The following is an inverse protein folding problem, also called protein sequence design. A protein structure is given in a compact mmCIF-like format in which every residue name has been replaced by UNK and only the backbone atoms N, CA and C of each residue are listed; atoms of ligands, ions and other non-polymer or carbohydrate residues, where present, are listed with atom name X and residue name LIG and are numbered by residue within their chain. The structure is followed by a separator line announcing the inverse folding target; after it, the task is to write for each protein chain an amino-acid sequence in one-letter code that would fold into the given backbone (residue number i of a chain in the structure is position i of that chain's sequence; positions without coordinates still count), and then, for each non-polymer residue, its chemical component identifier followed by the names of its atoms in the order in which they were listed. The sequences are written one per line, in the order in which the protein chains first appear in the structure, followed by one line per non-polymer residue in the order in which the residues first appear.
data_IF_765825143270
#
_entry.id   IF_765825143270
#
_cell.length_a   1.000
_cell.length_b   1.000
_cell.length_c   1.000
_cell.angle_alpha   90.00
_cell.angle_beta   90.00
_cell.angle_gamma   90.00
#
_symmetry.space_group_name_H-M   'P 1'
#
loop_
_entity.id
_entity.type
_entity.pdbx_description
1 polymer ?
#
# COMPACT_ATOMS: atom_id res chain seq x y z
N UNK A 1 -3.93 -6.92 15.99
CA UNK A 1 -3.92 -6.27 14.21
C UNK A 1 -2.23 -7.07 13.42
N UNK A 2 -2.60 -7.45 12.05
CA UNK A 2 -1.82 -7.28 11.21
C UNK A 2 -1.88 -7.07 9.89
N UNK A 3 -1.17 -5.74 9.75
CA UNK A 3 -1.04 -5.71 8.26
C UNK A 3 -0.10 -5.56 7.40
N UNK A 4 -0.65 -5.30 5.83
CA UNK A 4 0.69 -5.69 4.76
C UNK A 4 0.91 -4.47 3.68
N UNK A 5 1.83 -4.05 2.95
CA UNK A 5 1.90 -3.47 2.06
C UNK A 5 2.67 -3.80 1.14
N UNK A 6 2.49 -3.74 -0.19
CA UNK A 6 2.99 -4.12 -1.39
C UNK A 6 2.89 -3.06 -2.37
N UNK A 7 3.36 -2.68 -3.27
CA UNK A 7 3.88 -2.15 -4.51
C UNK A 7 3.56 -3.56 -5.41
N UNK A 8 2.98 -3.63 -6.05
CA UNK A 8 2.36 -4.33 -6.96
C UNK A 8 3.05 -4.87 -8.48
N UNK A 9 3.72 -3.64 -8.82
CA UNK A 9 4.22 -3.34 -10.01
C UNK A 9 3.52 -4.18 -11.22
N UNK A 10 1.93 -3.86 -11.12
CA UNK A 10 0.81 -4.78 -11.64
C UNK A 10 0.79 -4.95 -12.96
N UNK A 11 0.86 -5.87 -13.66
CA UNK A 11 0.43 -6.73 -15.20
C UNK A 11 2.13 -5.92 -15.80
N UNK A 12 3.43 -5.62 -15.29
CA UNK A 12 4.39 -4.98 -15.39
C UNK A 12 5.42 -6.06 -15.39
N UNK A 13 5.34 -7.40 -14.30
CA UNK A 13 5.91 -8.86 -14.35
C UNK A 13 6.19 -9.51 -14.57
N UNK A 14 6.96 -10.59 -15.24
CA UNK A 14 6.95 -11.49 -15.75
C UNK A 14 5.49 -12.44 -15.04
N UNK A 15 5.35 -13.56 -15.65
CA UNK A 15 4.45 -14.64 -14.95
C UNK A 15 2.93 -14.17 -13.84
N UNK A 16 2.96 -12.86 -14.39
CA UNK A 16 1.96 -12.18 -13.22
C UNK A 16 0.96 -12.65 -12.25
N UNK A 17 0.15 -13.95 -13.65
CA UNK A 17 -0.94 -14.75 -12.98
C UNK A 17 -0.33 -15.40 -11.92
N UNK A 18 0.58 -15.90 -12.25
CA UNK A 18 0.96 -16.93 -10.83
C UNK A 18 1.50 -16.25 -9.55
N UNK A 19 2.22 -14.76 -10.14
CA UNK A 19 2.27 -13.95 -8.48
C UNK A 19 1.40 -13.56 -7.67
N UNK A 20 0.32 -13.38 -8.32
CA UNK A 20 -1.00 -13.23 -8.07
C UNK A 20 -1.12 -14.30 -7.15
N UNK A 21 -1.61 -15.21 -7.46
CA UNK A 21 -1.39 -16.80 -6.84
C UNK A 21 -0.56 -16.57 -5.20
N UNK A 22 0.97 -16.35 -5.51
CA UNK A 22 1.32 -16.28 -4.48
C UNK A 22 1.18 -15.18 -4.00
N UNK A 23 0.57 -13.93 -4.11
CA UNK A 23 0.06 -13.11 -3.24
C UNK A 23 -0.97 -13.41 -2.19
N UNK A 24 -2.08 -14.06 -3.09
CA UNK A 24 -3.19 -14.78 -2.33
C UNK A 24 -3.07 -15.65 -1.47
N UNK A 25 -1.77 -16.42 -1.78
CA UNK A 25 -1.58 -17.58 -0.71
C UNK A 25 -0.79 -17.26 0.77
N UNK A 26 0.23 -16.09 0.59
CA UNK A 26 0.91 -15.02 1.32
C UNK A 26 -0.38 -14.78 2.23
N UNK A 27 -1.35 -13.91 1.75
CA UNK A 27 -2.51 -12.83 2.46
C UNK A 27 -3.17 -13.89 3.14
N UNK A 28 -3.65 -15.04 2.25
CA UNK A 28 -4.70 -16.17 3.49
C UNK A 28 -3.51 -16.78 4.41
N UNK A 29 -2.60 -17.35 4.24
CA UNK A 29 -1.85 -17.66 5.22
C UNK A 29 -1.47 -16.97 6.32
N UNK A 30 -1.56 -15.51 5.79
CA UNK A 30 -0.91 -14.79 7.38
C UNK A 30 -2.10 -14.55 7.62
N UNK A 31 -3.25 -14.17 7.24
CA UNK A 31 -4.59 -14.15 8.24
C UNK A 31 -4.31 -12.02 8.21
N UNK A 32 -3.81 -11.68 7.13
CA UNK A 32 -3.60 -10.26 7.85
C UNK A 32 -5.08 -9.20 7.47
N UNK A 33 -5.29 -8.21 8.60
CA UNK A 33 -6.52 -7.72 8.74
C UNK A 33 -6.36 -6.42 7.68
N UNK A 34 -5.71 -5.48 7.36
CA UNK A 34 -5.37 -4.97 6.26
C UNK A 34 -4.59 -4.74 5.50
N UNK A 35 -4.31 -4.74 4.33
CA UNK A 35 -3.59 -4.65 3.02
C UNK A 35 -4.22 -3.60 2.39
N UNK A 36 -2.53 -2.54 1.92
CA UNK A 36 -2.46 -1.54 0.99
C UNK A 36 -1.95 -1.61 -0.18
N UNK A 37 -2.09 -1.38 -1.10
CA UNK A 37 -1.55 -1.97 -2.53
C UNK A 37 -0.97 -0.57 -3.22
N UNK A 38 -0.33 -0.59 -4.15
CA UNK A 38 0.30 -0.24 -5.09
C UNK A 38 0.86 -0.20 -6.17
N UNK A 39 0.71 0.58 -7.29
CA UNK A 39 0.29 0.59 -8.47
C UNK A 39 0.11 -1.03 -9.43
N UNK A 40 -1.59 -0.65 -8.24
CA UNK A 40 -2.77 -1.19 -9.03
C UNK A 40 -3.85 -1.21 -10.24
N UNK A 41 -3.05 -1.63 -11.19
CA UNK A 41 -3.18 -1.51 -12.17
C UNK A 41 -4.23 -2.31 -13.35
N UNK A 42 -5.29 -1.31 -14.49
CA UNK A 42 -6.13 -1.98 -15.02
C UNK A 42 -5.99 -1.08 -16.42
N UNK A 43 -6.56 -2.23 -17.61
CA UNK A 43 -6.14 -2.11 -18.75
C UNK A 43 -7.41 -0.80 -19.24
N UNK A 44 -6.52 0.17 -19.47
CA UNK A 44 -7.76 1.14 -20.28
C UNK A 44 -8.46 0.42 -21.56
N UNK A 45 -8.35 0.18 -22.14
CA UNK A 45 -9.20 -0.49 -23.28
C UNK A 45 -9.94 -1.96 -22.72
N UNK A 46 -9.60 -1.93 -21.76
CA UNK A 46 -10.39 -3.57 -21.04
C UNK A 46 -11.75 -3.16 -20.97
N UNK A 47 -12.76 -4.58 -20.66
CA UNK A 47 -14.32 -4.42 -20.24
C UNK A 47 -14.62 -4.12 -19.05
N UNK A 48 -14.84 -3.39 -18.81
CA UNK A 48 -16.12 -2.65 -17.84
C UNK A 48 -16.97 -3.47 -17.15
N UNK A 49 -16.71 -4.17 -15.76
CA UNK A 49 -17.23 -4.85 -14.76
C UNK A 49 -18.22 -4.10 -13.72
N UNK A 50 -19.22 -4.68 -13.44
CA UNK A 50 -20.00 -4.56 -12.32
C UNK A 50 -19.22 -5.44 -11.01
N UNK A 51 -18.19 -4.43 -10.26
CA UNK A 51 -18.15 -5.75 -8.76
C UNK A 51 -19.02 -6.32 -7.78
N UNK A 52 -18.56 -7.54 -7.56
CA UNK A 52 -19.46 -7.77 -6.45
C UNK A 52 -19.98 -6.72 -4.88
N UNK A 53 -20.23 -7.49 -3.88
CA UNK A 53 -21.05 -6.70 -2.45
C UNK A 53 -19.38 -6.59 -1.69
N UNK A 54 -18.70 -6.95 -2.46
CA UNK A 54 -17.38 -6.62 -1.62
C UNK A 54 -16.51 -5.63 -1.90
N UNK A 55 -16.62 -4.74 -2.99
CA UNK A 55 -16.47 -3.90 -3.73
C UNK A 55 -16.92 -2.46 -3.03
N UNK A 56 -15.87 -1.83 -2.37
CA UNK A 56 -16.49 -0.62 -1.48
C UNK A 56 -15.71 0.99 -2.01
N UNK A 57 -16.58 1.32 -3.00
CA UNK A 57 -16.36 2.12 -3.93
C UNK A 57 -16.14 3.59 -3.60
N UNK A 58 -15.34 4.53 -3.75
CA UNK A 58 -14.92 5.75 -3.33
C UNK A 58 -16.21 6.54 -3.63
N UNK A 59 -16.36 8.32 -3.53
CA UNK A 59 -16.86 9.37 -3.45
C UNK A 59 -16.68 9.58 -5.29
N UNK A 60 -15.55 9.22 -5.69
CA UNK A 60 -15.07 9.05 -7.15
C UNK A 60 -15.87 8.02 -7.46
N UNK A 61 -16.45 8.28 -8.93
CA UNK A 61 -17.15 7.02 -10.00
C UNK A 61 -15.95 6.57 -10.83
N UNK A 62 -15.30 5.52 -10.30
CA UNK A 62 -13.96 4.87 -11.22
C UNK A 62 -14.42 3.86 -11.63
N UNK A 63 -14.79 3.50 -13.32
CA UNK A 63 -15.13 2.17 -13.59
C UNK A 63 -13.66 0.96 -13.60
N UNK A 64 -14.40 0.12 -12.57
CA UNK A 64 -13.77 -1.14 -12.89
C UNK A 64 -13.58 -2.41 -13.76
N UNK A 65 -12.22 -2.13 -14.15
CA UNK A 65 -12.23 -3.20 -15.26
C UNK A 65 -11.77 -4.92 -15.21
N UNK A 66 -12.12 -5.92 -15.88
CA UNK A 66 -12.24 -7.13 -15.85
C UNK A 66 -10.70 -7.66 -15.41
N UNK A 67 -10.24 -6.42 -15.80
CA UNK A 67 -8.11 -7.34 -15.33
C UNK A 67 -7.84 -6.22 -14.40
N UNK A 68 -8.88 -5.57 -13.62
CA UNK A 68 -8.02 -4.98 -12.70
C UNK A 68 -7.49 -5.96 -11.57
N UNK A 69 -6.15 -5.54 -11.04
CA UNK A 69 -5.46 -6.30 -10.65
C UNK A 69 -5.94 -6.68 -9.01
N UNK A 70 -6.20 -5.47 -8.05
CA UNK A 70 -7.13 -5.81 -7.19
C UNK A 70 -8.21 -6.77 -7.28
N UNK A 71 -8.79 -6.48 -8.40
CA UNK A 71 -10.21 -7.85 -8.62
C UNK A 71 -9.58 -8.96 -8.89
N UNK A 72 -8.42 -9.07 -9.67
CA UNK A 72 -8.08 -10.55 -9.51
C UNK A 72 -7.15 -11.29 -8.26
N UNK A 73 -6.91 -10.20 -7.03
CA UNK A 73 -6.44 -10.91 -6.18
C UNK A 73 -7.44 -11.28 -5.36
N UNK A 74 -8.57 -10.41 -5.00
CA UNK A 74 -9.83 -11.00 -4.30
C UNK A 74 -10.66 -11.72 -4.87
N UNK A 75 -10.49 -12.14 -6.63
CA UNK A 75 -10.98 -13.34 -6.55
C UNK A 75 -10.20 -14.95 -6.49
N UNK A 76 -8.58 -14.31 -6.77
CA UNK A 76 -7.59 -15.87 -5.94
C UNK A 76 -7.97 -15.82 -4.69
N UNK A 77 -8.63 -14.92 -3.56
CA UNK A 77 -8.17 -15.01 -2.31
C UNK A 77 -9.74 -15.75 -1.78
N UNK A 78 -10.89 -15.14 -2.47
CA UNK A 78 -12.17 -16.15 -2.62
C UNK A 78 -12.15 -17.57 -2.68
N UNK A 79 -11.47 -18.19 -3.90
CA UNK A 79 -11.17 -19.22 -4.08
C UNK A 79 -10.01 -20.20 -3.03
N UNK A 80 -9.30 -19.16 -1.91
CA UNK A 80 -9.05 -19.92 -0.87
C UNK A 80 -10.02 -19.33 0.63
N UNK A 81 -10.80 -19.16 0.38
CA UNK A 81 -12.17 -19.05 1.13
C UNK A 81 -12.03 -18.06 2.20
N UNK A 82 -11.20 -16.99 1.26
CA UNK A 82 -10.26 -15.75 1.93
C UNK A 82 -11.67 -14.40 1.28
N UNK A 83 -12.56 -13.60 2.10
CA UNK A 83 -13.20 -12.74 2.05
C UNK A 83 -13.02 -11.80 2.50
N UNK A 84 -12.34 -10.51 1.48
CA UNK A 84 -11.60 -9.67 1.28
C UNK A 84 -12.49 -7.73 0.52
N UNK A 85 -13.21 -7.22 1.51
CA UNK A 85 -13.54 -5.73 1.36
C UNK A 85 -12.88 -4.97 0.76
N UNK A 86 -13.13 -4.74 -0.85
CA UNK A 86 -11.51 -3.76 -0.99
C UNK A 86 -12.34 -2.41 -1.73
N UNK A 87 -11.23 -1.58 -1.91
CA UNK A 87 -11.59 -0.67 -2.67
C UNK A 87 -10.49 0.20 -4.03
N UNK A 88 -10.23 0.95 -4.47
CA UNK A 88 -9.53 0.85 -5.46
C UNK A 88 -9.44 2.66 -5.88
N UNK A 89 -8.45 3.15 -6.53
CA UNK A 89 -8.36 4.63 -6.44
C UNK A 89 -8.08 5.00 -7.75
N UNK A 90 -8.03 5.71 -8.75
CA UNK A 90 -7.45 5.82 -10.41
C UNK A 90 -6.49 7.16 -9.68
N UNK A 91 -5.14 6.81 -10.13
CA UNK A 91 -4.32 8.19 -10.04
C UNK A 91 -4.02 8.91 -11.14
N UNK A 92 -3.36 7.76 -12.31
CA UNK A 92 -3.08 8.29 -13.71
C UNK A 92 -3.01 7.64 -14.60
N UNK A 93 -2.39 7.61 -15.87
CA UNK A 93 -2.09 7.29 -17.15
C UNK A 93 -0.85 6.40 -16.90
N UNK A 94 -0.50 5.03 -16.47
CA UNK A 94 0.86 4.68 -16.81
C UNK A 94 1.00 3.59 -17.84
N UNK A 95 2.00 3.80 -18.34
CA UNK A 95 2.61 3.04 -19.61
C UNK A 95 1.88 3.06 -21.08
N UNK A 96 1.25 4.38 -20.99
CA UNK A 96 0.18 4.20 -21.88
C UNK A 96 -1.03 4.01 -22.04
N UNK A 97 -0.92 2.69 -21.59
CA UNK A 97 -2.22 2.07 -21.61
C UNK A 97 -2.92 1.26 -20.48
N UNK A 98 -2.52 1.37 -19.10
CA UNK A 98 -2.94 1.29 -17.56
C UNK A 98 -3.81 2.44 -16.67
N UNK A 99 -4.46 2.31 -16.51
CA UNK A 99 -4.93 2.96 -14.93
C UNK A 99 -4.46 2.78 -14.49
N UNK A 100 -3.29 3.28 -13.49
CA UNK A 100 -2.26 3.17 -12.59
C UNK A 100 -3.28 3.85 -11.61
N UNK A 101 -3.01 2.78 -9.97
CA UNK A 101 -3.67 3.31 -9.05
C UNK A 101 -3.40 2.47 -7.56
N UNK A 102 -4.06 3.20 -6.57
CA UNK A 102 -3.73 2.32 -5.43
C UNK A 102 -5.35 1.44 -4.92
N UNK A 103 -4.74 0.36 -3.89
CA UNK A 103 -5.80 -0.66 -3.74
C UNK A 103 -6.03 -0.60 -1.89
N UNK A 104 -6.98 -0.84 -1.22
CA UNK A 104 -7.07 -1.27 -0.16
C UNK A 104 -7.61 -2.23 -0.01
N UNK A 105 -7.92 -3.03 0.71
CA UNK A 105 -8.21 -4.34 1.24
C UNK A 105 -8.43 -4.45 2.79
N UNK A 106 -9.66 -4.91 3.16
CA UNK A 106 -9.89 -5.24 4.75
C UNK A 106 -10.42 -6.35 4.73
N UNK A 107 -10.58 -7.01 6.44
CA UNK A 107 -11.49 -8.21 6.58
C UNK A 107 -13.37 -7.60 6.61
N UNK A 108 -12.89 -6.46 7.09
CA UNK A 108 -14.26 -5.32 7.19
C UNK A 108 -14.63 -4.49 6.56
N UNK A 109 -15.88 -3.78 5.89
CA UNK A 109 -15.97 -3.05 5.20
C UNK A 109 -15.77 -1.75 5.12
N UNK A 110 -15.38 -1.13 4.38
CA UNK A 110 -14.54 -0.07 3.94
C UNK A 110 -15.75 1.12 3.81
N UNK A 111 -15.39 2.13 4.67
CA UNK A 111 -15.93 3.54 4.30
C UNK A 111 -14.39 4.09 2.87
N UNK A 112 -14.71 3.64 2.11
CA UNK A 112 -13.09 4.89 0.79
C UNK A 112 -13.77 6.22 0.89
N UNK A 113 -12.61 6.80 0.84
CA UNK A 113 -12.32 7.99 0.16
C UNK A 113 -10.87 8.31 -0.79
N UNK A 114 -11.21 9.06 -1.46
CA UNK A 114 -9.47 9.35 -2.14
C UNK A 114 -9.47 10.93 -2.22
N UNK A 115 -8.26 11.50 -1.89
CA UNK A 115 -7.45 12.74 -2.13
C UNK A 115 -6.28 12.58 -3.06
N UNK A 116 -6.25 13.87 -4.05
CA UNK A 116 -5.12 14.16 -4.93
C UNK A 116 -4.24 14.99 -3.82
N UNK A 117 -3.33 13.89 -3.70
CA UNK A 117 -1.95 14.43 -3.08
C UNK A 117 -1.07 15.26 -3.85
N UNK A 118 -0.57 15.10 -5.45
CA UNK A 118 -0.04 15.83 -6.24
C UNK A 118 -0.89 17.04 -6.80
N UNK A 119 0.51 18.19 -7.04
CA UNK A 119 0.15 19.59 -7.93
C UNK A 119 -0.62 19.21 -9.30
N UNK A 120 0.13 17.94 -10.27
CA UNK A 120 -0.01 17.62 -10.98
C UNK A 120 -1.98 17.37 -11.12
N UNK A 121 -2.86 17.79 -12.05
CA UNK A 121 -4.04 16.77 -11.67
C UNK A 121 -4.09 16.54 -13.36
N UNK A 122 -3.92 16.47 -14.31
CA UNK A 122 -3.99 15.91 -15.26
C UNK A 122 -3.40 14.37 -15.13
N UNK A 123 -4.60 13.21 -15.56
CA UNK A 123 -4.19 11.79 -15.27
C UNK A 123 -3.07 11.52 -16.48
N UNK A 124 -3.01 12.02 -17.67
CA UNK A 124 -1.71 11.47 -18.76
C UNK A 124 -0.37 12.19 -18.16
N UNK A 125 -0.19 12.82 -16.73
CA UNK A 125 1.11 13.33 -16.21
C UNK A 125 1.55 12.30 -15.24
N UNK A 126 2.53 11.38 -15.29
CA UNK A 126 2.87 10.59 -14.86
C UNK A 126 3.03 10.88 -12.58
N UNK A 127 3.07 12.50 -12.87
CA UNK A 127 3.49 12.83 -11.37
C UNK A 127 1.91 12.96 -10.94
N UNK A 128 0.97 12.90 -11.19
CA UNK A 128 -0.65 13.16 -10.46
C UNK A 128 -0.44 11.85 -9.80
N UNK A 129 -0.61 11.96 -8.69
CA UNK A 129 -0.99 11.22 -7.42
C UNK A 129 -2.14 11.19 -6.78
N UNK A 130 -2.69 10.43 -6.86
CA UNK A 130 -4.24 10.10 -5.56
C UNK A 130 -3.76 9.13 -4.91
N UNK A 131 -4.22 9.22 -3.73
CA UNK A 131 -3.88 8.17 -2.39
C UNK A 131 -5.68 7.96 -2.02
N UNK A 132 -5.45 6.61 -1.45
CA UNK A 132 -6.71 5.93 -1.27
C UNK A 132 -7.00 5.97 0.38
N UNK A 133 -7.92 6.30 1.14
CA UNK A 133 -8.03 6.27 2.62
C UNK A 133 -9.24 5.68 2.75
N UNK A 134 -9.41 4.92 3.74
CA UNK A 134 -10.52 3.61 4.41
C UNK A 134 -10.51 3.74 5.79
N UNK A 135 -11.54 3.91 6.47
CA UNK A 135 -12.06 3.86 7.84
C UNK A 135 -12.78 2.15 7.78
N UNK A 136 -12.38 1.32 8.48
CA UNK A 136 -12.57 -0.15 8.59
C UNK A 136 -12.52 -0.18 10.13
N UNK A 137 -13.11 -1.21 10.73
CA UNK A 137 -12.80 -2.11 11.67
C UNK A 137 -11.58 -3.34 11.90
N UNK A 138 -10.58 -3.04 12.69
CA UNK A 138 -9.60 -4.20 12.81
C UNK A 138 -9.30 -4.74 14.41
N UNK A 139 -8.92 -5.22 14.52
CA UNK A 139 -9.10 -6.30 15.96
C UNK A 139 -10.06 -5.37 17.01
N UNK A 140 -11.04 -5.38 16.55
CA UNK A 140 -12.38 -4.80 17.36
C UNK A 140 -12.09 -3.00 17.71
N UNK A 141 -11.17 -2.72 16.88
CA UNK A 141 -11.06 -0.91 17.02
C UNK A 141 -10.83 -0.48 15.37
N UNK A 142 -12.13 0.76 15.46
CA UNK A 142 -11.67 1.67 14.16
C UNK A 142 -10.21 2.10 14.17
N UNK A 143 -9.87 1.85 12.51
CA UNK A 143 -9.03 2.61 12.02
C UNK A 143 -9.17 3.28 10.85
N UNK A 144 -8.77 3.99 10.50
CA UNK A 144 -8.03 5.08 9.73
C UNK A 144 -7.04 4.68 9.01
N UNK A 145 -7.12 4.22 7.57
CA UNK A 145 -5.97 3.45 6.75
C UNK A 145 -5.89 4.50 5.26
N UNK A 146 -4.19 4.75 4.86
CA UNK A 146 -4.14 5.10 3.99
C UNK A 146 -3.19 4.35 3.10
N UNK A 147 -3.71 3.87 2.37
CA UNK A 147 -2.66 3.72 1.02
C UNK A 147 -2.31 4.43 -0.04
N UNK A 148 -0.61 4.63 0.11
CA UNK A 148 -0.19 5.75 -0.58
C UNK A 148 0.98 5.22 -1.53
N UNK A 149 1.18 5.85 -2.56
CA UNK A 149 2.47 6.02 -3.47
C UNK A 149 2.17 7.84 -3.87
N UNK A 150 3.95 8.04 -3.21
CA UNK A 150 4.11 9.48 -3.54
C UNK A 150 5.56 9.17 -4.13
N UNK A 151 5.63 10.48 -4.81
CA UNK A 151 7.04 11.21 -5.40
C UNK A 151 8.15 10.77 -5.21
N UNK A 152 8.91 10.56 -5.50
CA UNK A 152 10.39 11.05 -5.03
C UNK A 152 10.46 12.60 -4.43
N UNK A 153 11.80 13.06 -3.33
CA UNK A 153 11.98 14.33 -3.20
C UNK A 153 12.05 15.34 -4.03
N UNK A 154 12.80 14.75 -5.00
CA UNK A 154 13.07 15.46 -6.26
C UNK A 154 12.05 17.28 -6.25
N UNK A 155 12.52 18.05 -6.70
CA UNK A 155 11.73 19.17 -6.68
C UNK A 155 10.55 19.92 -5.98
N UNK A 156 10.88 18.87 -4.65
CA UNK A 156 9.94 19.39 -3.30
C UNK A 156 8.36 18.77 -4.17
N UNK A 157 8.64 18.09 -4.67
CA UNK A 157 6.96 17.20 -5.04
C UNK A 157 6.23 16.62 -3.76
N UNK A 158 7.29 15.52 -3.51
CA UNK A 158 7.04 14.68 -2.03
C UNK A 158 6.44 15.16 -0.69
N UNK A 159 7.04 16.96 -0.62
CA UNK A 159 6.66 17.66 0.72
C UNK A 159 5.79 18.22 0.31
N UNK A 160 5.54 18.64 -0.81
CA UNK A 160 3.90 19.37 -1.16
C UNK A 160 2.74 18.01 -1.23
N UNK A 161 2.94 16.92 -1.85
CA UNK A 161 2.14 15.45 -1.32
C UNK A 161 1.63 15.31 0.03
N UNK A 162 2.73 15.40 1.03
CA UNK A 162 2.75 15.29 2.53
C UNK A 162 1.67 16.09 3.11
N UNK A 163 1.91 17.46 2.47
CA UNK A 163 1.30 18.44 3.00
C UNK A 163 -0.01 18.47 2.38
N UNK A 164 -0.60 17.66 1.64
CA UNK A 164 -1.90 17.53 1.10
C UNK A 164 -2.45 16.41 1.90
N UNK A 165 -1.93 15.19 2.25
CA UNK A 165 -2.01 14.47 3.07
C UNK A 165 -2.24 14.93 4.83
N UNK A 166 -1.11 15.77 5.33
CA UNK A 166 -1.52 16.42 6.68
C UNK A 166 -2.68 17.14 6.53
N UNK A 167 -3.20 17.63 5.41
CA UNK A 167 -4.52 18.47 5.43
C UNK A 167 -5.82 17.33 5.29
N UNK A 168 -6.04 16.66 4.75
CA UNK A 168 -6.49 15.61 4.71
C UNK A 168 -6.87 14.50 6.30
N UNK A 169 -5.81 14.48 6.82
CA UNK A 169 -6.02 13.82 7.98
C UNK A 169 -6.19 14.51 9.01
N UNK A 170 -6.73 15.82 9.03
CA UNK A 170 -6.66 16.86 10.19
C UNK A 170 -8.10 16.31 10.83
N UNK A 171 -8.98 16.07 10.36
CA UNK A 171 -10.11 15.23 11.23
C UNK A 171 -10.30 14.12 11.02
N UNK A 172 -8.94 13.40 11.38
CA UNK A 172 -8.87 12.06 11.29
C UNK A 172 -9.29 11.18 12.39
N UNK A 173 -9.03 9.54 12.37
CA UNK A 173 -9.78 8.86 13.65
C UNK A 173 -8.96 9.26 14.15
N UNK A 174 -8.37 8.52 15.38
CA UNK A 174 -7.33 8.33 16.53
C UNK A 174 -6.55 7.24 16.54
N UNK A 175 -6.84 6.05 15.85
CA UNK A 175 -5.61 5.01 15.22
C UNK A 175 -5.83 5.53 13.68
N UNK A 176 -4.79 5.28 13.32
CA UNK A 176 -4.31 5.70 12.08
C UNK A 176 -3.07 4.95 11.60
N UNK A 177 -3.46 4.44 10.29
CA UNK A 177 -2.15 3.75 9.68
C UNK A 177 -1.78 4.77 8.34
N UNK A 178 -0.61 4.42 7.88
CA UNK A 178 -0.28 5.28 6.81
C UNK A 178 0.67 4.03 6.04
N UNK A 179 0.68 3.28 4.89
CA UNK A 179 0.90 2.31 4.28
C UNK A 179 1.42 2.53 3.00
N UNK A 180 2.49 2.32 2.42
CA UNK A 180 2.57 1.99 0.88
C UNK A 180 4.11 2.39 0.25
N UNK A 181 4.54 2.81 -0.71
CA UNK A 181 5.84 2.93 -1.36
C UNK A 181 5.70 4.85 -1.22
N UNK A 182 7.01 5.34 -0.32
CA UNK A 182 6.88 6.94 -0.29
C UNK A 182 8.12 7.15 -0.89
N UNK A 183 8.57 6.36 -1.94
CA UNK A 183 9.78 6.96 -2.89
C UNK A 183 11.09 7.85 -2.38
N UNK A 184 10.91 7.57 -1.05
CA UNK A 184 11.74 8.21 -0.02
C UNK A 184 12.45 7.26 1.26
N UNK A 185 14.09 7.16 0.64
CA UNK A 185 14.63 6.16 1.84
C UNK A 185 14.71 6.57 3.24
N UNK A 186 14.84 5.58 4.21
CA UNK A 186 14.77 5.87 5.63
C UNK A 186 15.94 6.77 5.87
N UNK A 187 17.04 7.18 5.56
CA UNK A 187 18.31 8.36 5.58
C UNK A 187 17.98 9.54 5.30
N UNK A 188 16.59 9.81 4.35
CA UNK A 188 16.59 10.73 3.56
C UNK A 188 15.06 12.33 4.22
N UNK A 189 15.31 13.45 3.76
CA UNK A 189 14.51 13.60 3.91
C UNK A 189 13.65 14.29 4.07
N UNK A 190 12.83 13.17 3.13
CA UNK A 190 11.56 12.48 3.16
C UNK A 190 11.07 11.85 4.38
N UNK A 191 11.56 10.62 4.72
CA UNK A 191 11.20 10.34 5.99
C UNK A 191 11.06 11.13 7.22
N UNK A 192 12.28 12.08 7.54
CA UNK A 192 12.09 12.87 8.51
C UNK A 192 11.18 13.72 8.61
N UNK A 193 10.79 14.09 7.29
CA UNK A 193 9.45 15.29 7.48
C UNK A 193 8.35 14.43 7.81
N UNK A 194 7.84 12.89 7.42
CA UNK A 194 6.95 12.27 7.73
C UNK A 194 7.19 12.08 9.81
N UNK A 195 8.34 11.85 10.14
CA UNK A 195 8.27 11.98 11.62
C UNK A 195 8.35 13.08 11.93
N UNK A 196 8.19 14.52 11.59
CA UNK A 196 8.11 15.82 12.31
C UNK A 196 6.91 16.06 11.84
N UNK A 197 6.10 15.53 11.21
CA UNK A 197 4.64 15.71 10.99
C UNK A 197 3.80 15.88 12.24
N UNK A 198 3.12 16.69 12.12
CA UNK A 198 1.82 17.05 13.20
C UNK A 198 0.76 16.07 13.42
N UNK A 199 1.00 14.59 12.60
CA UNK A 199 -0.03 13.29 12.85
C UNK A 199 1.07 12.47 13.59
N UNK A 200 2.46 13.18 14.53
CA UNK A 200 2.55 12.18 15.64
C UNK A 200 2.61 10.90 14.96
N UNK A 201 3.32 10.07 14.15
CA UNK A 201 3.30 9.44 13.31
C UNK A 201 5.08 8.81 14.22
N UNK A 202 5.06 7.17 14.06
CA UNK A 202 5.77 5.97 14.43
C UNK A 202 6.39 5.51 13.38
N UNK A 203 7.54 5.21 12.86
CA UNK A 203 8.22 3.93 11.59
C UNK A 203 7.80 3.32 12.58
N UNK A 204 7.19 2.29 12.07
CA UNK A 204 6.70 0.73 12.65
C UNK A 204 8.06 -0.65 12.78
N UNK A 205 9.22 0.02 11.64
CA UNK A 205 10.59 -0.47 11.57
C UNK A 205 11.48 -0.15 12.78
N UNK A 206 11.49 1.03 13.27
CA UNK A 206 12.38 1.66 14.31
C UNK A 206 11.22 1.23 15.95
N UNK A 207 10.00 1.33 15.71
CA UNK A 207 9.15 0.67 16.93
C UNK A 207 9.05 -0.87 16.96
N UNK A 208 9.06 -1.70 16.49
CA UNK A 208 8.96 -2.79 16.41
C UNK A 208 10.00 -3.53 17.24
N UNK A 209 9.17 -4.30 18.43
CA UNK A 209 9.78 -5.31 18.90
C UNK A 209 11.41 -5.92 18.56
N UNK A 210 10.65 -6.94 17.71
CA UNK A 210 11.37 -7.45 16.46
C UNK A 210 11.15 -7.39 14.81
N UNK A 211 12.53 -6.88 14.41
CA UNK A 211 12.41 -7.04 12.93
C UNK A 211 13.20 -8.25 11.83
N UNK A 212 12.40 -8.61 11.11
CA UNK A 212 13.25 -9.13 9.84
C UNK A 212 13.28 -8.61 8.32
N UNK A 213 14.47 -8.14 8.11
CA UNK A 213 14.86 -7.72 6.84
C UNK A 213 14.83 -5.92 7.14
N UNK A 214 14.87 -5.41 6.15
CA UNK A 214 14.72 -3.82 5.66
C UNK A 214 14.38 -3.28 4.88
N UNK A 215 15.41 -3.55 3.69
CA UNK A 215 15.45 -3.09 2.56
C UNK A 215 14.09 -3.84 1.40
N UNK A 216 13.26 -2.67 1.17
CA UNK A 216 12.05 -3.13 0.53
C UNK A 216 12.58 -2.97 -0.98
N UNK A 217 13.33 -2.63 -1.70
CA UNK A 217 14.06 -2.47 -3.20
C UNK A 217 15.13 -2.69 -3.00
N UNK A 218 15.80 -3.95 -4.46
CA UNK A 218 16.94 -3.91 -4.29
C UNK A 218 17.56 -4.06 -5.66
N UNK A 219 18.27 -2.30 -6.34
CA UNK A 219 18.63 -2.26 -7.23
C UNK A 219 19.89 -2.94 -7.75
N UNK A 220 19.88 -3.59 -9.34
CA UNK A 220 21.25 -3.97 -9.59
C UNK A 220 21.98 -2.61 -10.34
N UNK A 221 23.18 -2.30 -9.53
CA UNK A 221 23.70 -1.77 -10.49
C UNK A 221 24.33 -1.80 -11.71
N UNK A 222 23.90 -0.97 -12.96
CA UNK A 222 24.00 -1.59 -14.30
C UNK A 222 25.98 -1.61 -14.30
N UNK A 223 26.26 -2.64 -14.81
CA UNK A 223 27.65 -3.07 -14.96
C UNK A 223 28.51 -3.49 -13.81
N UNK A 224 28.32 -4.31 -12.88
CA UNK A 224 28.36 -4.87 -11.18
C UNK A 224 27.37 -5.91 -10.79
N UNK A 225 27.23 -6.89 -11.13
CA UNK A 225 26.57 -7.80 -10.87
C UNK A 225 26.44 -8.34 -9.39
N UNK A 226 27.10 -8.06 -8.51
CA UNK A 226 27.63 -7.94 -6.99
C UNK A 226 27.19 -6.67 -6.54
N UNK A 227 26.78 -5.45 -7.28
CA UNK A 227 26.77 -4.23 -6.33
C UNK A 227 25.31 -3.82 -6.44
N UNK A 228 24.82 -4.18 -4.98
CA UNK A 228 23.06 -3.77 -5.45
C UNK A 228 22.69 -2.56 -3.90
N UNK A 229 22.27 -1.82 -4.70
CA UNK A 229 22.06 -0.62 -3.47
C UNK A 229 20.31 -1.16 -2.97
N UNK A 230 20.47 -1.41 -2.00
CA UNK A 230 19.26 -1.61 -0.99
C UNK A 230 18.80 -0.31 -0.56
N UNK A 231 17.48 -0.54 -0.65
CA UNK A 231 16.75 0.87 -0.23
C UNK A 231 15.46 0.34 0.42
N UNK A 232 15.13 1.14 1.49
CA UNK A 232 14.00 1.12 2.45
C UNK A 232 12.72 2.03 1.79
N UNK A 233 11.98 1.84 1.25
CA UNK A 233 11.40 3.20 0.35
C UNK A 233 9.59 2.68 0.72
N UNK A 234 9.14 1.57 1.23
CA UNK A 234 7.58 1.48 1.39
C UNK A 234 7.96 0.93 2.95
N UNK A 235 6.92 1.19 3.62
CA UNK A 235 6.44 2.09 5.02
C UNK A 235 5.70 1.83 5.50
N UNK A 236 5.32 1.33 6.98
CA UNK A 236 3.83 1.26 7.43
C UNK A 236 4.53 2.26 8.80
N UNK A 237 3.44 3.32 8.87
CA UNK A 237 3.81 4.50 9.53
C UNK A 237 2.30 4.51 10.26
N UNK A 238 2.43 4.99 11.84
CA UNK A 238 1.19 3.68 12.68
C UNK A 238 0.87 5.15 13.56
N UNK A 239 0.21 5.53 13.74
CA UNK A 239 -0.02 6.03 15.20
C UNK A 239 0.08 6.25 16.89
N UNK A 240 0.59 6.71 17.68
CA UNK A 240 1.39 6.13 19.06
C UNK A 240 0.63 5.37 20.06
N UNK A 241 -0.87 4.91 19.56
CA UNK A 241 -1.49 3.96 20.22
C UNK A 241 -1.20 3.00 19.77
N UNK A 242 -0.86 2.11 18.81
CA UNK A 242 -0.32 1.44 18.71
C UNK A 242 0.85 0.38 18.59
N UNK A 243 1.58 -0.05 19.06
CA UNK A 243 2.87 -0.86 19.22
C UNK A 243 2.87 -2.13 18.63
N UNK A 244 3.78 -1.65 17.64
CA UNK A 244 4.78 -2.92 16.59
C UNK A 244 4.69 -3.85 17.55
N UNK A 245 4.69 -5.17 17.26
CA UNK A 245 5.30 -6.23 17.90
C UNK A 245 6.40 -6.66 17.09
N UNK A 246 6.15 -6.72 15.67
CA UNK A 246 6.88 -7.49 14.68
C UNK A 246 6.97 -6.55 13.37
N UNK A 247 7.88 -6.63 12.75
CA UNK A 247 7.88 -6.11 11.49
C UNK A 247 8.50 -6.87 10.65
N UNK A 248 8.14 -7.23 9.39
CA UNK A 248 8.74 -8.50 8.35
C UNK A 248 9.02 -7.67 7.08
N UNK A 249 9.94 -7.85 6.29
CA UNK A 249 9.87 -7.73 5.17
C UNK A 249 9.90 -9.38 4.31
N UNK A 250 8.83 -8.87 3.40
CA UNK A 250 8.24 -10.89 2.79
C UNK A 250 8.27 -10.38 1.52
N UNK A 251 8.17 -11.46 0.58
CA UNK A 251 8.52 -11.46 -0.84
C UNK A 251 9.73 -11.42 -1.55
N UNK A 252 10.88 -10.92 -0.13
CA UNK A 252 12.64 -11.56 -0.49
C UNK A 252 12.90 -12.56 -1.19
N UNK A 253 12.18 -13.55 -1.50
CA UNK A 253 12.58 -14.98 -2.23
C UNK A 253 13.49 -15.53 -1.32
N UNK A 254 13.67 -15.43 -0.09
CA UNK A 254 13.93 -15.88 1.28
C UNK A 254 13.35 -16.96 2.19
N UNK A 255 11.70 -16.65 2.26
CA UNK A 255 10.95 -17.18 2.92
C UNK A 255 9.63 -17.08 2.06
N UNK A 256 9.57 -15.88 0.91
CA UNK A 256 7.83 -16.37 0.39
C UNK A 256 8.72 -15.36 -1.10
N UNK A 257 8.13 -16.29 -2.36
CA UNK A 257 8.92 -15.69 -3.42
C UNK A 257 8.68 -14.23 -3.90
N UNK A 258 9.67 -13.67 -4.66
CA UNK A 258 9.64 -12.42 -5.39
C UNK A 258 8.10 -12.26 -6.42
N UNK A 259 7.52 -11.45 -6.10
CA UNK A 259 6.41 -11.26 -6.32
C UNK A 259 6.06 -9.67 -7.13
N UNK A 260 7.18 -8.95 -7.07
CA UNK A 260 7.34 -7.54 -7.75
C UNK A 260 8.85 -7.23 -7.62
N UNK A 261 9.05 -5.88 -8.63
CA UNK A 261 10.16 -5.47 -8.24
C UNK A 261 10.68 -4.84 -6.60
N UNK A 262 9.16 -4.79 -5.91
CA UNK A 262 9.38 -4.15 -4.19
C UNK A 262 9.12 -5.49 -3.82
N UNK A 263 10.00 -5.37 -2.83
CA UNK A 263 9.25 -6.29 -1.42
C UNK A 263 8.17 -5.75 -0.72
N UNK A 264 7.26 -6.74 0.13
CA UNK A 264 6.15 -6.08 0.64
C UNK A 264 6.75 -6.04 2.31
N UNK A 265 6.01 -5.59 3.12
CA UNK A 265 6.13 -5.33 4.61
C UNK A 265 4.99 -5.87 5.34
N UNK A 266 5.40 -6.93 6.27
CA UNK A 266 4.12 -7.41 7.05
C UNK A 266 4.71 -6.28 8.33
N UNK A 267 3.41 -5.93 8.98
CA UNK A 267 3.53 -5.52 10.51
C UNK A 267 2.80 -6.11 11.53
N UNK A 268 2.79 -6.71 12.46
CA UNK A 268 1.86 -6.98 13.80
C UNK A 268 2.06 -6.17 14.33
N UNK A 269 0.70 -5.53 15.19
CA UNK A 269 0.67 -4.91 16.30
C UNK A 269 0.07 -5.43 17.76
N UNK A 270 0.77 -5.32 18.70
CA UNK A 270 -0.29 -5.24 19.54
C UNK A 270 -1.83 -5.43 20.16
N UNK A 271 -2.63 -6.45 20.46
CA UNK A 271 -3.66 -6.62 20.56
C UNK A 271 -4.26 -5.52 22.00
N UNK A 272 -4.90 -4.55 21.69
CA UNK A 272 -5.48 -3.77 22.51
C UNK A 272 -6.42 -4.77 24.08
N UNK A 273 -6.73 -5.89 23.59
CA UNK A 273 -7.56 -6.80 23.74
C UNK A 273 -6.79 -7.67 25.55
N UNK A 274 -5.31 -7.53 24.96
CA UNK A 274 -4.22 -8.47 26.11
C UNK A 274 -4.51 -7.40 27.58
N UNK A 275 -5.06 -8.05 28.62
CA UNK A 275 -5.32 -7.33 30.22
C UNK A 275 -4.00 -8.03 30.67
N UNK A 276 -3.25 -6.86 30.96
CA UNK A 276 -2.12 -7.01 31.83
C UNK A 276 -2.86 -7.69 32.87
#
# INVERSE_FOLDING_TARGET
MKVLTLNTHSWLEENQLEKCKMIAQEIATGDYDIIALQEVNQTIAAQTIVPDGLYCPTDTLVEIKEDNFALRLVEELQLLDCDYYWSWTYSHVGYDIYHEGNALLSKQPIIAKEYLASQATDVWDHTTRKNLSGVTEADGQIVQVVSCHFSWWQDGKFAYEWQQTEAFLAERADTLLILGDFNNDAASSGHQLVLDSSLQLQDSFLTAAETTGEASVVKAIDGWQDNREALRIDYVFASKDLQATEYEVVFDGTRTPIVSDHFGIKVVFASKTDPN
#
